data_IF_677411300788
#
_entry.id   IF_677411300788
#
_cell.length_a   1.000
_cell.length_b   1.000
_cell.length_c   1.000
_cell.angle_alpha   90.00
_cell.angle_beta   90.00
_cell.angle_gamma   90.00
#
_symmetry.space_group_name_H-M   'P 1'
#
loop_
_entity.id
_entity.type
_entity.pdbx_description
1 polymer ?
#
# COMPACT_ATOMS: atom_id res chain seq x y z
N UNK A 1 37.69 -23.89 -6.00
CA UNK A 1 36.80 -23.92 -5.05
C UNK A 1 36.08 -22.54 -4.88
N UNK A 2 34.82 -22.39 -5.30
CA UNK A 2 34.54 -21.08 -5.54
C UNK A 2 33.27 -20.70 -4.24
N UNK A 3 33.46 -20.87 -2.97
CA UNK A 3 32.77 -20.13 -2.27
C UNK A 3 31.87 -18.93 -2.07
N UNK A 4 31.46 -18.27 -3.34
CA UNK A 4 30.07 -17.41 -3.34
C UNK A 4 29.04 -18.13 -2.67
N UNK A 5 28.91 -17.63 -1.39
CA UNK A 5 27.76 -16.97 -0.43
C UNK A 5 26.81 -16.40 -1.51
N UNK A 6 26.18 -16.69 -2.03
CA UNK A 6 25.00 -16.60 -2.93
C UNK A 6 23.63 -16.31 -1.99
N UNK A 7 23.92 -14.70 -1.49
CA UNK A 7 23.07 -14.08 -1.32
C UNK A 7 22.02 -13.39 -2.08
N UNK A 8 21.45 -14.96 -2.38
CA UNK A 8 20.57 -14.27 -4.02
C UNK A 8 19.17 -13.36 -3.71
N UNK A 9 19.64 -12.32 -4.30
CA UNK A 9 18.49 -11.00 -3.99
C UNK A 9 17.57 -11.95 -5.49
N UNK A 10 16.38 -12.32 -5.12
CA UNK A 10 15.80 -13.17 -6.71
C UNK A 10 15.43 -11.60 -7.44
N UNK A 11 16.07 -11.81 -8.58
CA UNK A 11 15.88 -10.76 -9.40
C UNK A 11 13.97 -11.18 -9.99
N UNK A 12 13.98 -12.35 -10.13
CA UNK A 12 12.26 -12.45 -10.26
C UNK A 12 11.24 -12.06 -9.36
N UNK A 13 11.63 -11.69 -8.44
CA UNK A 13 10.86 -10.68 -7.14
C UNK A 13 10.85 -8.99 -7.11
N UNK A 14 12.56 -8.70 -7.80
CA UNK A 14 12.38 -7.18 -8.05
C UNK A 14 11.56 -6.96 -9.48
N UNK A 15 11.79 -7.84 -10.56
CA UNK A 15 11.34 -7.56 -11.73
C UNK A 15 9.66 -7.67 -11.30
N UNK A 16 9.26 -8.51 -11.03
CA UNK A 16 7.72 -7.95 -10.54
C UNK A 16 7.19 -7.43 -9.57
N UNK A 17 8.29 -6.50 -8.69
CA UNK A 17 8.04 -5.19 -8.12
C UNK A 17 8.29 -3.76 -8.97
N UNK A 18 9.24 -3.99 -9.62
CA UNK A 18 9.49 -2.71 -11.00
C UNK A 18 8.22 -3.01 -11.93
N UNK A 19 7.28 -4.27 -11.93
CA UNK A 19 6.03 -3.92 -12.87
C UNK A 19 5.22 -3.58 -12.08
N UNK A 20 5.05 -3.93 -10.88
CA UNK A 20 4.25 -3.29 -9.74
C UNK A 20 3.92 -1.80 -9.56
N UNK A 21 4.90 -1.09 -9.56
CA UNK A 21 5.39 0.19 -9.58
C UNK A 21 4.90 0.79 -10.95
N UNK A 22 5.80 0.25 -12.31
CA UNK A 22 5.12 0.93 -13.36
C UNK A 22 3.99 1.07 -13.61
N UNK A 23 3.12 -0.45 -13.08
CA UNK A 23 1.52 -0.05 -13.40
C UNK A 23 0.52 1.14 -12.35
N UNK A 24 1.25 0.91 -11.14
CA UNK A 24 1.09 2.01 -10.19
C UNK A 24 1.05 3.59 -11.34
N UNK A 25 2.41 4.07 -11.15
CA UNK A 25 2.55 5.12 -12.04
C UNK A 25 1.53 5.27 -13.38
N UNK A 26 1.70 4.18 -15.13
CA UNK A 26 0.89 4.72 -15.70
C UNK A 26 -0.70 4.48 -15.12
N UNK A 27 -1.21 3.98 -13.91
CA UNK A 27 -2.70 3.99 -13.44
C UNK A 27 -2.53 5.60 -12.95
N UNK A 28 -1.79 6.12 -12.40
CA UNK A 28 -2.05 7.88 -11.86
C UNK A 28 -1.63 8.65 -12.98
N UNK A 29 -0.83 8.30 -13.94
CA UNK A 29 -0.52 9.26 -15.25
C UNK A 29 -1.92 9.40 -16.05
N UNK A 30 -2.77 8.38 -16.29
CA UNK A 30 -4.20 8.03 -17.16
C UNK A 30 -5.39 8.52 -16.20
N UNK A 31 -5.25 8.59 -14.88
CA UNK A 31 -6.52 8.62 -13.44
C UNK A 31 -7.61 9.82 -14.18
N UNK A 32 -7.05 11.19 -14.84
CA UNK A 32 -7.50 11.92 -15.41
C UNK A 32 -8.41 11.96 -16.39
N UNK A 33 -8.39 10.51 -17.20
CA UNK A 33 -9.65 10.16 -18.15
C UNK A 33 -10.21 9.01 -17.62
N UNK A 34 -10.34 9.12 -16.50
CA UNK A 34 -11.33 7.69 -16.07
C UNK A 34 -12.46 8.17 -15.75
N UNK A 35 -13.77 7.89 -16.29
CA UNK A 35 -15.12 8.60 -16.17
C UNK A 35 -15.46 7.75 -14.34
N UNK A 36 -14.81 7.08 -13.67
CA UNK A 36 -15.22 6.58 -12.45
C UNK A 36 -13.77 7.80 -11.81
N UNK A 37 -13.06 8.79 -11.58
CA UNK A 37 -12.88 9.76 -11.14
C UNK A 37 -13.46 10.70 -10.79
N UNK A 38 -14.52 10.97 -10.34
CA UNK A 38 -15.69 11.81 -9.89
C UNK A 38 -15.39 12.93 -9.15
N UNK A 39 -13.92 13.44 -9.23
CA UNK A 39 -13.19 14.25 -7.99
C UNK A 39 -13.05 15.41 -9.13
N UNK A 40 -12.21 15.04 -9.67
CA UNK A 40 -11.67 16.12 -11.08
C UNK A 40 -12.21 15.96 -12.61
N UNK A 41 -13.66 16.03 -13.10
CA UNK A 41 -13.93 15.33 -14.49
C UNK A 41 -12.70 15.94 -15.61
N UNK A 42 -12.47 15.56 -16.43
CA UNK A 42 -11.58 16.32 -17.57
C UNK A 42 -13.01 16.62 -19.07
N UNK A 43 -12.50 17.61 -19.72
CA UNK A 43 -13.62 17.55 -20.47
C UNK A 43 -13.34 16.73 -21.95
N UNK A 44 -12.07 16.33 -22.24
CA UNK A 44 -11.38 15.06 -22.92
C UNK A 44 -12.07 13.26 -22.79
N UNK A 45 -12.52 13.15 -22.98
CA UNK A 45 -13.07 12.02 -22.76
C UNK A 45 -12.16 10.77 -23.70
N UNK A 46 -11.69 9.74 -23.28
CA UNK A 46 -11.29 8.68 -24.19
C UNK A 46 -11.53 7.39 -23.59
N UNK A 47 -12.26 6.50 -24.37
CA UNK A 47 -12.53 5.27 -23.71
C UNK A 47 -11.67 4.22 -23.55
N UNK A 48 -10.43 4.42 -24.38
CA UNK A 48 -9.20 3.93 -24.33
C UNK A 48 -8.26 3.65 -23.21
N UNK A 49 -8.26 4.82 -22.15
CA UNK A 49 -7.40 5.48 -21.35
C UNK A 49 -8.30 4.95 -20.25
N UNK A 50 -10.00 5.23 -20.40
CA UNK A 50 -10.89 4.70 -18.75
C UNK A 50 -10.64 2.76 -18.91
N UNK A 51 -11.02 2.27 -19.93
CA UNK A 51 -10.87 0.79 -20.04
C UNK A 51 -9.40 0.57 -19.36
N UNK A 52 -8.10 0.96 -19.90
CA UNK A 52 -6.84 0.57 -19.22
C UNK A 52 -6.74 1.23 -17.59
N UNK A 53 -7.85 2.14 -17.51
CA UNK A 53 -7.41 2.51 -16.18
C UNK A 53 -8.35 1.55 -15.54
N UNK A 54 -8.95 0.85 -16.09
CA UNK A 54 -9.95 -0.12 -15.19
C UNK A 54 -9.46 -1.45 -15.09
N UNK A 55 -8.40 -1.83 -16.38
CA UNK A 55 -7.84 -3.17 -15.88
C UNK A 55 -6.80 -2.93 -15.49
N UNK A 56 -6.40 -1.61 -15.23
CA UNK A 56 -4.83 -1.39 -14.37
C UNK A 56 -5.33 -1.53 -12.83
N UNK A 57 -6.64 -1.00 -12.57
CA UNK A 57 -7.01 -1.02 -10.92
C UNK A 57 -7.40 -2.79 -11.19
N UNK A 58 -7.69 -3.54 -11.67
CA UNK A 58 -8.03 -4.75 -11.31
C UNK A 58 -6.75 -6.17 -11.24
N UNK A 59 -5.97 -5.39 -11.89
CA UNK A 59 -4.64 -5.81 -11.63
C UNK A 59 -3.79 -5.56 -10.57
N UNK A 60 -3.16 -4.43 -10.40
CA UNK A 60 -2.61 -3.41 -9.60
C UNK A 60 -2.39 -3.96 -8.47
N UNK A 61 -3.70 -4.06 -7.81
CA UNK A 61 -4.00 -3.92 -6.24
C UNK A 61 -3.84 -5.35 -5.81
N UNK A 62 -4.45 -6.40 -6.66
CA UNK A 62 -4.21 -7.90 -6.28
C UNK A 62 -2.45 -8.25 -6.54
N UNK A 63 -1.88 -7.30 -7.32
CA UNK A 63 -0.61 -8.23 -7.36
C UNK A 63 0.37 -7.92 -6.50
N UNK A 64 -0.01 -6.58 -5.41
CA UNK A 64 1.08 -5.60 -4.45
C UNK A 64 0.76 -6.57 -3.35
N UNK A 65 -0.73 -6.98 -3.29
CA UNK A 65 -1.36 -8.03 -1.90
C UNK A 65 -0.55 -9.80 -2.09
N UNK A 66 -0.57 -9.96 -3.28
CA UNK A 66 0.13 -11.34 -3.62
C UNK A 66 1.23 -11.01 -3.21
N UNK A 67 1.99 -10.08 -3.49
CA UNK A 67 3.28 -9.53 -3.55
C UNK A 67 3.77 -9.84 -2.17
N UNK A 68 3.03 -9.25 -0.92
CA UNK A 68 3.16 -8.35 -0.07
C UNK A 68 3.09 -9.64 0.76
N UNK A 69 2.10 -10.68 0.55
CA UNK A 69 1.51 -12.41 1.31
C UNK A 69 2.88 -13.50 1.30
N UNK A 70 3.95 -13.59 -0.45
CA UNK A 70 4.95 -14.12 -0.47
C UNK A 70 6.10 -13.38 -0.19
N UNK A 71 6.37 -11.99 0.15
CA UNK A 71 7.27 -11.38 1.55
C UNK A 71 7.03 -11.72 2.77
N UNK A 72 5.77 -12.05 2.67
CA UNK A 72 5.85 -12.37 4.52
C UNK A 72 6.24 -13.88 4.43
N UNK A 73 5.42 -15.04 3.70
CA UNK A 73 6.49 -16.36 3.87
C UNK A 73 7.66 -16.33 4.08
N UNK A 74 8.92 -15.51 3.31
CA UNK A 74 9.79 -15.15 3.31
C UNK A 74 10.41 -14.95 4.22
N UNK A 75 9.78 -14.09 4.80
CA UNK A 75 10.37 -13.33 6.02
C UNK A 75 10.11 -14.48 7.32
N UNK A 76 8.59 -14.88 7.43
CA UNK A 76 8.53 -15.81 8.39
C UNK A 76 9.30 -16.95 8.55
N UNK A 77 9.88 -17.50 7.70
CA UNK A 77 10.55 -18.54 7.76
C UNK A 77 11.96 -18.89 7.88
N UNK A 78 12.40 -16.89 8.09
CA UNK A 78 14.02 -16.67 8.27
C UNK A 78 14.04 -15.81 10.01
N UNK A 79 12.88 -15.71 10.58
CA UNK A 79 12.82 -14.94 11.64
C UNK A 79 11.82 -15.49 12.35
N UNK A 80 12.48 -16.01 14.10
CA UNK A 80 10.95 -15.55 15.11
C UNK A 80 10.65 -15.00 15.79
N UNK A 81 11.39 -13.81 15.35
CA UNK A 81 10.78 -12.46 16.18
C UNK A 81 9.93 -11.69 15.35
N UNK A 82 8.23 -11.43 15.66
CA UNK A 82 7.47 -10.81 15.17
C UNK A 82 7.20 -9.96 15.51
N UNK A 83 7.46 -9.32 16.59
CA UNK A 83 7.65 -8.04 17.17
C UNK A 83 8.48 -7.20 16.24
N UNK A 84 9.75 -7.62 16.13
CA UNK A 84 10.50 -7.21 15.43
C UNK A 84 10.36 -6.87 13.71
N UNK A 85 9.71 -7.82 13.14
CA UNK A 85 9.08 -8.20 12.04
C UNK A 85 8.07 -6.43 11.54
N UNK A 86 7.03 -6.41 12.89
CA UNK A 86 6.05 -6.09 12.87
C UNK A 86 6.17 -4.20 12.69
N UNK A 87 7.84 -4.01 13.48
CA UNK A 87 7.50 -2.50 13.65
C UNK A 87 8.90 -2.43 12.54
N UNK A 88 10.00 -3.38 11.90
CA UNK A 88 10.27 -2.82 10.48
C UNK A 88 9.66 -2.50 9.62
N UNK A 89 8.37 -3.43 9.32
CA UNK A 89 7.72 -2.98 8.34
C UNK A 89 6.65 -2.25 8.79
N UNK A 90 6.07 -1.24 10.13
CA UNK A 90 5.78 -0.15 10.31
C UNK A 90 6.60 0.68 9.84
N UNK A 91 7.56 1.28 10.50
CA UNK A 91 8.56 1.85 10.02
C UNK A 91 8.70 2.53 8.53
N UNK A 92 9.15 1.12 7.71
CA UNK A 92 8.94 1.18 6.48
C UNK A 92 7.68 1.65 5.26
N UNK A 93 6.12 1.73 5.79
CA UNK A 93 4.69 1.69 5.85
C UNK A 93 4.39 3.37 6.51
N UNK A 94 4.05 3.27 7.77
CA UNK A 94 3.12 3.78 8.46
C UNK A 94 4.43 4.93 8.39
N UNK A 95 5.63 5.36 8.68
CA UNK A 95 6.16 6.51 8.91
C UNK A 95 6.00 6.96 7.59
N UNK A 96 6.33 6.58 6.56
CA UNK A 96 6.14 7.23 4.91
C UNK A 96 5.06 7.98 4.51
N UNK A 97 3.86 6.87 4.70
CA UNK A 97 2.58 7.59 4.91
C UNK A 97 2.17 8.60 5.54
N UNK A 98 2.16 8.47 7.20
CA UNK A 98 2.12 9.86 7.84
C UNK A 98 3.06 11.42 7.30
N UNK A 99 4.06 11.05 6.92
CA UNK A 99 5.32 12.02 6.19
C UNK A 99 4.47 12.66 5.11
N UNK A 100 3.73 11.89 4.08
CA UNK A 100 3.82 11.73 2.73
C UNK A 100 2.06 12.48 2.98
N UNK A 101 1.51 11.76 4.15
CA UNK A 101 -0.06 12.48 4.04
C UNK A 101 0.02 13.98 4.86
N UNK A 102 1.25 14.48 5.88
CA UNK A 102 0.88 15.57 6.30
C UNK A 102 1.29 16.18 5.74
N UNK A 103 3.22 16.15 5.10
CA UNK A 103 4.01 17.42 4.79
C UNK A 103 3.35 17.57 2.99
N UNK A 104 2.60 16.92 2.64
CA UNK A 104 2.44 16.75 0.85
C UNK A 104 0.76 16.55 0.71
N UNK A 105 0.06 15.57 1.25
CA UNK A 105 -1.56 15.74 0.85
C UNK A 105 -2.01 17.07 1.62
N UNK A 106 -1.76 17.03 2.62
CA UNK A 106 -2.87 18.14 3.55
C UNK A 106 -2.53 19.36 2.79
N UNK A 107 -1.05 19.85 2.49
CA UNK A 107 -0.93 21.37 2.34
C UNK A 107 -1.52 21.84 0.62
N UNK A 108 -1.25 20.56 0.16
CA UNK A 108 -1.98 20.74 -1.58
C UNK A 108 -3.47 20.95 -1.54
N UNK A 109 -4.08 20.02 -0.63
CA UNK A 109 -5.51 19.90 -0.12
C UNK A 109 -6.21 21.41 0.46
N UNK A 110 -5.41 21.79 1.15
CA UNK A 110 -5.76 23.42 2.15
C UNK A 110 -5.04 24.25 0.77
N UNK A 111 -4.16 24.43 -0.28
CA UNK A 111 -4.21 25.09 -1.29
C UNK A 111 -5.27 25.17 -2.41
N UNK A 112 -5.46 24.09 -2.66
CA UNK A 112 -6.33 23.73 -3.97
C UNK A 112 -8.39 24.07 -2.87
N UNK A 113 -8.10 24.44 -1.78
CA UNK A 113 -9.33 24.68 -1.11
C UNK A 113 -9.99 23.85 -1.35
N UNK A 114 -9.90 22.15 -0.67
CA UNK A 114 -10.88 21.23 -1.38
C UNK A 114 -11.78 21.29 -0.53
N UNK A 115 -13.08 21.16 -1.37
CA UNK A 115 -15.20 21.41 -0.46
C UNK A 115 -14.47 20.55 0.52
N UNK A 116 -14.19 19.31 0.91
CA UNK A 116 -14.51 18.67 2.28
C UNK A 116 -13.76 18.71 3.38
N UNK A 117 -12.82 19.99 3.11
CA UNK A 117 -12.05 20.67 4.69
C UNK A 117 -12.84 22.22 4.89
N UNK A 118 -13.67 22.93 3.96
CA UNK A 118 -14.74 23.63 4.17
C UNK A 118 -15.71 23.27 5.29
N UNK A 119 -15.43 24.60 6.91
CA UNK A 119 -15.98 24.57 7.87
C UNK A 119 -15.61 23.21 9.16
N UNK A 120 -14.28 22.78 8.57
CA UNK A 120 -14.04 21.45 9.90
C UNK A 120 -12.34 22.20 10.44
N UNK A 121 -12.50 22.16 11.89
CA UNK A 121 -11.48 22.25 12.23
C UNK A 121 -9.68 21.45 11.50
N UNK A 122 -8.79 22.08 11.18
CA UNK A 122 -7.11 21.17 11.10
C UNK A 122 -7.02 19.96 11.60
N UNK A 123 -6.93 20.07 13.02
CA UNK A 123 -6.99 18.51 13.88
C UNK A 123 -8.22 17.46 13.20
N UNK A 124 -8.93 18.10 13.52
CA UNK A 124 -10.05 17.25 13.15
C UNK A 124 -10.24 16.90 11.62
N UNK A 125 -9.83 17.36 10.72
CA UNK A 125 -9.36 16.93 9.54
C UNK A 125 -8.12 15.63 9.10
N UNK A 126 -6.93 16.22 10.07
CA UNK A 126 -5.93 15.53 10.26
C UNK A 126 -6.51 13.99 10.97
N UNK A 127 -6.78 14.28 11.92
CA UNK A 127 -7.40 13.13 12.73
C UNK A 127 -8.59 11.68 11.14
N UNK A 128 -9.69 12.25 11.13
CA UNK A 128 -10.56 12.12 9.99
C UNK A 128 -10.03 11.54 8.31
N UNK A 129 -9.27 12.39 8.14
CA UNK A 129 -8.08 12.22 6.82
C UNK A 129 -7.57 10.95 7.00
N UNK A 130 -6.49 11.40 7.84
CA UNK A 130 -5.17 10.59 7.87
C UNK A 130 -5.30 9.29 8.76
N UNK A 131 -5.72 9.39 9.91
CA UNK A 131 -6.02 7.86 10.93
C UNK A 131 -6.89 7.78 10.43
N UNK A 132 -8.16 7.96 10.16
CA UNK A 132 -9.93 7.06 10.17
C UNK A 132 -9.58 6.54 8.65
N UNK A 133 -8.76 7.51 7.42
CA UNK A 133 -8.97 6.20 6.48
C UNK A 133 -9.68 7.41 5.48
N UNK A 134 -10.83 8.10 5.78
CA UNK A 134 -12.07 8.59 4.79
C UNK A 134 -11.52 8.90 3.39
N UNK A 135 -10.61 9.94 3.96
CA UNK A 135 -10.18 10.55 2.43
C UNK A 135 -8.42 10.56 2.22
N UNK A 136 -8.18 9.54 2.14
CA UNK A 136 -6.53 9.61 2.14
C UNK A 136 -5.97 9.74 0.72
N UNK A 137 -6.68 9.51 -0.47
CA UNK A 137 -6.34 9.58 -2.20
C UNK A 137 -5.78 8.05 -2.47
N UNK A 138 -4.78 8.23 -2.85
CA UNK A 138 -4.09 6.68 -2.97
C UNK A 138 -3.34 6.51 -1.87
N UNK A 139 -3.00 7.04 -0.73
CA UNK A 139 -2.29 6.79 0.19
C UNK A 139 -3.10 5.34 1.13
N UNK A 140 -3.91 5.17 1.08
CA UNK A 140 -4.61 4.37 1.61
C UNK A 140 -4.52 2.95 1.42
N UNK A 141 -3.35 2.48 0.49
CA UNK A 141 -3.18 1.19 0.35
C UNK A 141 -1.41 0.86 1.22
N UNK A 142 -1.07 1.51 1.58
CA UNK A 142 -0.25 1.51 2.62
C UNK A 142 -0.84 1.33 4.32
N UNK A 143 -1.80 1.75 4.66
CA UNK A 143 -1.67 1.01 6.05
C UNK A 143 -2.52 -0.18 6.00
N UNK A 144 -3.51 0.04 4.71
CA UNK A 144 -4.19 -1.92 4.64
C UNK A 144 -3.59 -2.85 4.48
N UNK A 145 -2.33 -2.64 3.58
CA UNK A 145 -1.12 -3.69 3.68
C UNK A 145 -0.73 -3.65 4.33
N UNK A 146 -0.31 -2.71 5.64
CA UNK A 146 0.34 -3.22 7.23
C UNK A 146 -0.73 -3.62 7.80
N UNK A 147 -1.62 -3.43 8.17
CA UNK A 147 -2.79 -4.06 8.80
C UNK A 147 -3.03 -5.30 8.28
N UNK A 148 -3.40 -5.75 6.82
CA UNK A 148 -3.08 -7.02 6.73
C UNK A 148 -2.31 -7.97 6.97
N UNK A 149 -0.95 -7.47 6.95
CA UNK A 149 0.40 -8.13 7.17
C UNK A 149 0.43 -8.40 8.50
N UNK A 150 -0.07 -7.17 9.15
CA UNK A 150 -0.14 -7.54 10.41
C UNK A 150 -1.17 -8.95 11.43
N UNK A 151 -2.56 -8.66 10.64
CA UNK A 151 -3.06 -10.00 11.19
C UNK A 151 -2.87 -11.01 10.61
N UNK A 152 -2.30 -11.23 9.44
CA UNK A 152 -1.61 -12.90 9.47
C UNK A 152 -0.02 -13.30 10.10
N UNK A 153 0.25 -11.80 10.84
CA UNK A 153 1.60 -12.25 11.74
C UNK A 153 1.02 -13.47 12.81
N UNK A 154 -0.02 -11.85 13.38
CA UNK A 154 -0.84 -12.86 14.70
C UNK A 154 -1.45 -13.88 14.58
N UNK A 155 -2.10 -14.24 13.51
CA UNK A 155 -2.91 -15.67 13.06
C UNK A 155 -1.65 -16.41 13.02
N UNK A 156 -0.60 -16.22 12.54
CA UNK A 156 0.24 -17.76 12.32
C UNK A 156 1.07 -17.45 14.11
N UNK A 157 1.06 -16.48 14.52
CA UNK A 157 2.16 -15.85 15.60
C UNK A 157 0.97 -17.26 17.14
N UNK A 158 -0.35 -17.33 16.91
CA UNK A 158 -1.07 -17.97 17.77
C UNK A 158 -1.48 -19.49 17.22
N UNK A 159 -0.85 -20.06 16.05
CA UNK A 159 -1.27 -21.20 15.47
C UNK A 159 0.09 -21.80 16.46
N UNK A 160 1.09 -21.63 16.28
CA UNK A 160 2.28 -22.07 16.50
C UNK A 160 2.19 -21.86 18.26
N UNK A 161 1.40 -21.07 18.96
CA UNK A 161 1.13 -21.82 20.28
C UNK A 161 0.36 -22.58 20.93
N UNK A 162 -0.07 -23.13 19.95
CA UNK A 162 -0.61 -24.58 19.83
C UNK A 162 0.37 -25.52 20.36
N UNK A 163 0.64 -25.56 21.16
CA UNK A 163 1.49 -27.61 21.01
C UNK A 163 0.76 -28.03 20.18
N UNK A 164 1.59 -29.06 19.14
CA UNK A 164 0.77 -30.18 18.90
C UNK A 164 1.09 -31.76 20.07
N UNK A 165 0.02 -30.74 20.78
CA UNK A 165 -0.97 -32.59 21.59
C UNK A 165 -2.33 -32.82 20.50
N UNK A 166 -2.03 -33.41 19.37
CA UNK A 166 -2.36 -34.69 19.46
C UNK A 166 -1.86 -35.25 18.55
N UNK A 167 -1.55 -37.03 18.97
CA UNK A 167 -1.05 -38.35 18.77
C UNK A 167 0.37 -38.29 19.48
#
# INVERSE_FOLDING_TARGET
>A
MNNRKDTTRRDDITNVRALAIFLVVLGHSIILYSSAWGYYPTEQKSILLDNLKFLNNGIQMPLFFSLSGFCFLWSWNRSSDFINQVIKKAQRLIIPYIMIGICWLFPIRMLVKYPYYNGLTVPHIIFKSILLGEDNGHLWFLPTLFFHYSSHVVHLSNTRKEPSNKF
#
